data_IF_761469312386
#
_entry.id   IF_761469312386
#
_cell.length_a   1.000
_cell.length_b   1.000
_cell.length_c   1.000
_cell.angle_alpha   90.00
_cell.angle_beta   90.00
_cell.angle_gamma   90.00
#
_symmetry.space_group_name_H-M   'P 1'
#
loop_
_entity.id
_entity.type
_entity.pdbx_description
1 polymer ?
#
# COMPACT_ATOMS: atom_id res chain seq x y z
N UNK A 1 -10.06 -28.96 -6.52
CA UNK A 1 -10.31 -27.18 -6.75
C UNK A 1 -9.09 -26.00 -6.27
N UNK A 2 -7.70 -26.91 -6.51
CA UNK A 2 -6.63 -25.82 -5.53
C UNK A 2 -5.84 -25.61 -7.19
N UNK A 3 -5.28 -26.06 -7.80
CA UNK A 3 -4.28 -25.79 -9.34
C UNK A 3 -4.54 -24.95 -9.96
N UNK A 4 -5.49 -24.95 -10.67
CA UNK A 4 -5.84 -24.11 -11.96
C UNK A 4 -5.71 -22.33 -11.27
N UNK A 5 -6.38 -21.83 -9.84
CA UNK A 5 -6.33 -20.99 -9.19
C UNK A 5 -5.35 -20.57 -8.89
N UNK A 6 -4.60 -21.56 -8.09
CA UNK A 6 -2.64 -21.26 -8.04
C UNK A 6 -1.88 -21.03 -9.11
N UNK A 7 -1.97 -21.06 -10.12
CA UNK A 7 -1.22 -21.39 -11.49
C UNK A 7 -2.01 -19.78 -11.98
N UNK A 8 -3.22 -19.27 -11.59
CA UNK A 8 -3.91 -18.09 -12.04
C UNK A 8 -3.15 -16.85 -11.12
N UNK A 9 -3.15 -17.19 -10.14
CA UNK A 9 -2.79 -15.85 -9.30
C UNK A 9 -1.33 -15.94 -9.44
N UNK A 10 -0.42 -16.67 -9.80
CA UNK A 10 0.98 -17.42 -10.61
C UNK A 10 0.91 -16.27 -11.37
N UNK A 11 0.29 -16.21 -12.76
CA UNK A 11 0.38 -15.86 -13.59
C UNK A 11 0.24 -14.46 -13.68
N UNK A 12 -0.84 -13.73 -12.81
CA UNK A 12 -1.14 -12.45 -12.71
C UNK A 12 -0.43 -11.17 -11.98
N UNK A 13 0.74 -12.47 -10.56
CA UNK A 13 1.36 -11.83 -10.14
C UNK A 13 3.12 -11.32 -10.97
N UNK A 14 3.17 -12.40 -11.71
CA UNK A 14 4.36 -12.41 -12.54
C UNK A 14 4.19 -11.05 -13.53
N UNK A 15 2.74 -10.83 -13.94
CA UNK A 15 2.26 -9.71 -14.74
C UNK A 15 2.49 -8.23 -14.28
N UNK A 16 1.84 -8.52 -12.97
CA UNK A 16 2.22 -7.10 -11.60
C UNK A 16 3.51 -7.17 -11.53
N UNK A 17 4.26 -7.85 -11.19
CA UNK A 17 6.06 -7.81 -10.81
C UNK A 17 6.66 -7.09 -11.90
N UNK A 18 6.05 -6.74 -13.38
CA UNK A 18 6.96 -6.22 -14.68
C UNK A 18 6.48 -4.97 -14.50
N UNK A 19 5.34 -4.75 -14.09
CA UNK A 19 4.49 -3.30 -14.13
C UNK A 19 4.72 -2.39 -13.16
N UNK A 20 4.59 -1.07 -13.66
CA UNK A 20 4.30 0.16 -12.93
C UNK A 20 3.86 -0.33 -10.98
N UNK A 21 3.06 -1.40 -11.34
CA UNK A 21 2.24 -1.71 -9.80
C UNK A 21 3.17 -2.20 -8.83
N UNK A 22 4.62 -2.62 -9.30
CA UNK A 22 5.69 -2.90 -8.17
C UNK A 22 6.11 -1.38 -8.02
N UNK A 23 6.71 -0.88 -8.93
CA UNK A 23 7.13 0.57 -8.40
C UNK A 23 6.31 1.48 -7.42
N UNK A 24 4.95 0.99 -7.73
CA UNK A 24 3.58 2.11 -7.14
C UNK A 24 3.58 1.32 -5.59
N UNK A 25 3.54 0.15 -5.31
CA UNK A 25 4.13 -0.47 -4.05
C UNK A 25 4.88 -0.03 -3.03
N UNK A 26 6.18 0.37 -4.10
CA UNK A 26 7.09 0.07 -3.22
C UNK A 26 7.54 1.69 -2.97
N UNK A 27 7.06 2.99 -4.20
CA UNK A 27 7.04 4.06 -3.82
C UNK A 27 6.42 4.48 -2.60
N UNK A 28 5.03 4.33 -2.93
CA UNK A 28 3.90 4.79 -2.13
C UNK A 28 3.74 3.99 -0.60
N UNK A 29 4.31 3.18 -0.38
CA UNK A 29 5.00 2.42 0.91
C UNK A 29 6.13 3.48 1.96
N UNK A 30 7.09 3.90 1.01
CA UNK A 30 8.14 4.72 1.20
C UNK A 30 7.90 5.83 1.41
N UNK A 31 7.06 6.39 0.53
CA UNK A 31 6.39 8.21 0.18
C UNK A 31 6.31 8.76 1.52
N UNK A 32 5.50 8.35 2.39
CA UNK A 32 5.26 8.82 3.65
C UNK A 32 6.09 8.70 4.77
N UNK A 33 6.46 7.53 5.05
CA UNK A 33 8.33 6.97 5.80
C UNK A 33 8.96 8.46 5.49
N UNK A 34 9.48 8.40 4.28
CA UNK A 34 10.37 9.19 3.72
C UNK A 34 10.03 11.09 3.94
N UNK A 35 9.43 11.16 3.86
CA UNK A 35 9.14 12.63 4.25
C UNK A 35 9.03 12.65 5.14
N UNK A 36 8.20 12.16 6.04
CA UNK A 36 8.62 11.96 7.49
C UNK A 36 9.68 12.42 8.09
N UNK A 37 10.83 11.28 7.79
CA UNK A 37 11.75 11.07 8.09
C UNK A 37 12.89 12.49 7.92
N UNK A 38 12.05 13.29 6.91
CA UNK A 38 13.54 14.50 6.55
C UNK A 38 12.92 15.56 7.40
N UNK A 39 11.41 15.57 6.98
CA UNK A 39 10.62 16.80 8.48
C UNK A 39 11.58 16.63 9.73
N UNK A 40 11.56 15.07 10.12
CA UNK A 40 12.07 15.46 11.43
C UNK A 40 13.25 15.30 11.59
N UNK A 41 14.06 15.07 10.39
CA UNK A 41 15.84 15.69 10.56
C UNK A 41 15.95 17.41 10.31
N UNK A 42 15.23 17.98 9.39
CA UNK A 42 14.96 19.25 9.46
C UNK A 42 14.56 20.25 10.56
N UNK A 43 13.53 19.67 11.49
CA UNK A 43 12.90 20.17 12.88
C UNK A 43 13.36 19.46 14.06
N UNK A 44 14.56 18.94 13.77
CA UNK A 44 15.19 18.43 15.03
C UNK A 44 14.99 18.67 16.47
N UNK A 45 15.27 20.30 16.70
CA UNK A 45 15.17 20.96 17.91
C UNK A 45 13.95 21.12 18.03
N UNK A 46 13.06 21.28 17.53
CA UNK A 46 11.16 21.43 17.95
C UNK A 46 10.68 19.93 18.55
N UNK A 47 11.64 18.77 17.36
CA UNK A 47 11.06 17.04 17.94
C UNK A 47 11.55 16.37 19.02
N UNK A 48 13.01 16.85 19.20
CA UNK A 48 13.51 16.74 20.49
C UNK A 48 12.95 16.69 21.45
N UNK A 49 11.95 17.84 22.01
CA UNK A 49 10.74 17.15 23.47
C UNK A 49 10.11 16.00 23.09
N UNK A 50 9.86 15.53 21.75
CA UNK A 50 8.70 14.77 21.37
C UNK A 50 9.40 13.55 21.53
N UNK A 51 10.60 13.29 21.36
CA UNK A 51 11.49 11.81 21.59
C UNK A 51 11.50 11.36 22.94
N UNK A 52 11.48 12.28 24.20
CA UNK A 52 11.19 12.18 25.53
C UNK A 52 10.19 11.65 25.79
N UNK A 53 9.26 11.64 25.02
CA UNK A 53 7.86 10.96 25.53
C UNK A 53 7.28 9.87 25.54
N UNK A 54 7.03 8.95 26.47
CA UNK A 54 6.62 7.82 26.61
C UNK A 54 6.28 7.19 25.74
N UNK A 55 4.88 7.79 24.85
CA UNK A 55 4.16 7.81 24.27
C UNK A 55 4.45 8.18 22.76
N UNK A 56 6.07 8.43 21.87
CA UNK A 56 6.19 8.95 20.88
C UNK A 56 6.30 7.96 20.02
N UNK A 57 6.43 6.80 19.74
CA UNK A 57 6.67 5.53 18.79
C UNK A 57 4.56 5.54 18.17
N UNK A 58 3.83 5.77 19.16
CA UNK A 58 2.75 5.59 18.90
C UNK A 58 1.83 6.77 18.18
N UNK A 59 2.73 7.57 18.93
CA UNK A 59 2.11 9.47 18.08
C UNK A 59 2.71 9.38 16.89
N UNK A 60 4.25 9.21 16.35
CA UNK A 60 4.44 8.89 15.57
C UNK A 60 4.04 7.99 14.02
N UNK A 61 3.58 7.06 14.55
CA UNK A 61 2.89 6.09 13.80
C UNK A 61 1.63 6.62 13.17
N UNK A 62 0.92 7.21 14.40
CA UNK A 62 -0.13 7.20 14.16
C UNK A 62 -0.31 8.78 13.13
N UNK A 63 0.64 9.66 13.46
CA UNK A 63 0.89 10.84 12.27
C UNK A 63 0.97 10.45 11.14
N UNK A 64 1.97 9.20 11.03
CA UNK A 64 2.23 8.80 9.81
C UNK A 64 0.96 8.11 9.21
N UNK A 65 0.21 7.28 9.82
CA UNK A 65 -1.41 6.91 9.69
C UNK A 65 -2.20 7.81 9.26
N UNK A 66 -2.42 8.64 9.33
CA UNK A 66 -3.46 9.81 8.99
C UNK A 66 -3.40 10.41 7.80
N UNK A 67 -1.79 10.41 7.54
CA UNK A 67 -1.04 10.91 6.01
C UNK A 67 -1.14 10.13 5.00
N UNK A 68 -1.00 8.93 5.63
CA UNK A 68 -1.16 7.80 4.85
C UNK A 68 -2.75 7.58 4.37
N UNK A 69 -3.52 7.84 5.08
CA UNK A 69 -5.01 7.45 5.00
C UNK A 69 -5.85 7.94 4.14
N UNK A 70 -5.19 9.65 4.34
CA UNK A 70 -6.06 10.69 3.99
C UNK A 70 -5.15 10.37 2.02
N UNK A 71 -4.23 10.46 1.58
CA UNK A 71 -3.67 10.75 0.40
C UNK A 71 -3.70 9.13 -0.56
N UNK A 72 -2.59 8.34 0.34
CA UNK A 72 -1.92 7.44 -0.16
C UNK A 72 -2.69 6.27 -0.40
N UNK A 73 -3.71 6.34 0.79
CA UNK A 73 -4.55 4.93 0.62
C UNK A 73 -5.96 5.50 -0.36
N UNK A 74 -6.51 6.12 -0.51
CA UNK A 74 -7.46 6.35 -1.69
C UNK A 74 -6.37 6.29 -3.54
N UNK A 75 -5.29 6.91 -3.40
CA UNK A 75 -4.89 7.26 -4.59
C UNK A 75 -4.47 5.50 -4.71
N UNK A 76 -3.92 4.64 -3.85
CA UNK A 76 -2.73 3.33 -3.96
C UNK A 76 -3.99 2.65 -4.61
N UNK A 77 -5.07 2.48 -4.10
CA UNK A 77 -6.22 1.78 -4.27
C UNK A 77 -6.80 1.94 -6.03
N UNK A 78 -7.12 2.98 -6.28
CA UNK A 78 -7.14 3.56 -7.26
C UNK A 78 -6.51 3.31 -8.57
N UNK A 79 -5.03 3.81 -8.06
CA UNK A 79 -3.97 3.29 -9.54
C UNK A 79 -3.91 1.58 -9.32
N UNK A 80 -3.35 1.06 -8.37
CA UNK A 80 -3.62 -0.59 -8.07
C UNK A 80 -4.69 -0.95 -9.03
N UNK A 81 -6.15 -0.98 -8.53
CA UNK A 81 -6.92 -1.06 -9.67
C UNK A 81 -7.02 -1.01 -10.96
N UNK A 82 -6.59 0.93 -11.12
CA UNK A 82 -6.38 0.80 -12.85
C UNK A 82 -5.57 0.33 -13.43
N UNK A 83 -4.34 -0.42 -12.72
CA UNK A 83 -3.12 -0.66 -13.43
C UNK A 83 -3.46 -2.08 -14.07
N UNK A 84 -3.87 -2.78 -13.11
CA UNK A 84 -4.95 -3.66 -13.33
C UNK A 84 -5.59 -3.86 -14.59
N UNK A 85 -6.77 -3.15 -14.28
CA UNK A 85 -7.45 -2.52 -15.49
C UNK A 85 -6.75 -2.40 -17.09
N UNK A 86 -6.19 -1.49 -16.94
CA UNK A 86 -4.96 -0.80 -18.10
C UNK A 86 -4.19 -2.18 -18.49
N UNK A 87 -3.83 -3.20 -18.00
CA UNK A 87 -2.84 -4.76 -18.34
C UNK A 87 -4.07 -5.76 -18.88
N UNK A 88 -5.44 -5.51 -18.99
CA UNK A 88 -6.37 -5.93 -19.44
C UNK A 88 -6.74 -5.45 -20.79
N UNK A 89 -7.10 -4.42 -21.31
CA UNK A 89 -7.24 -3.58 -22.09
C UNK A 89 -6.00 -3.21 -22.83
N UNK A 90 -4.96 -2.85 -22.55
CA UNK A 90 -3.47 -3.01 -23.72
C UNK A 90 -3.12 -3.96 -24.01
N UNK A 91 -3.56 -5.19 -23.91
CA UNK A 91 -2.68 -6.46 -24.35
C UNK A 91 -3.74 -7.04 -24.79
N UNK A 92 -5.42 -6.54 -25.13
CA UNK A 92 -6.50 -7.67 -25.35
C UNK A 92 -6.55 -8.92 -24.72
N UNK A 93 -5.93 -8.84 -23.39
CA UNK A 93 -6.03 -9.75 -22.78
C UNK A 93 -6.99 -10.71 -22.18
N UNK A 94 -8.29 -9.59 -22.28
CA UNK A 94 -9.42 -10.55 -21.87
C UNK A 94 -9.68 -11.62 -23.03
N UNK A 95 -9.42 -11.23 -24.56
CA UNK A 95 -10.11 -12.34 -25.37
C UNK A 95 -9.05 -13.45 -24.85
N UNK A 96 -7.92 -13.30 -24.57
CA UNK A 96 -6.59 -14.91 -24.28
C UNK A 96 -7.31 -15.30 -23.14
N UNK A 97 -7.91 -14.87 -21.83
CA UNK A 97 -8.46 -14.79 -20.66
C UNK A 97 -10.05 -15.69 -21.41
N UNK A 98 -10.62 -15.31 -21.61
CA UNK A 98 -11.78 -16.02 -22.10
C UNK A 98 -11.68 -17.22 -22.89
N UNK A 99 -10.25 -17.28 -23.80
CA UNK A 99 -10.07 -18.65 -24.36
C UNK A 99 -9.94 -20.63 -23.52
N UNK A 100 -9.27 -19.61 -21.95
CA UNK A 100 -8.87 -20.41 -21.06
C UNK A 100 -9.90 -21.06 -20.76
N UNK A 101 -9.94 -22.54 -20.24
CA UNK A 101 -11.23 -23.28 -19.87
C UNK A 101 -10.80 -23.29 -18.59
N UNK A 102 -10.98 -22.00 -18.10
CA UNK A 102 -11.59 -21.16 -16.13
C UNK A 102 -12.47 -20.65 -16.78
N UNK A 103 -13.26 -21.07 -15.17
CA UNK A 103 -14.32 -20.03 -15.21
C UNK A 103 -13.81 -18.87 -14.74
N UNK A 104 -15.12 -17.73 -14.93
CA UNK A 104 -14.61 -16.39 -14.89
C UNK A 104 -14.23 -16.03 -13.47
N UNK A 105 -15.32 -16.62 -12.55
CA UNK A 105 -15.07 -16.69 -11.59
C UNK A 105 -13.68 -16.75 -10.90
N UNK A 106 -13.36 -17.71 -11.35
CA UNK A 106 -11.72 -17.90 -11.22
C UNK A 106 -10.82 -16.86 -11.24
N UNK A 107 -11.13 -16.21 -12.94
CA UNK A 107 -9.71 -14.87 -12.75
C UNK A 107 -10.50 -13.93 -11.81
N UNK A 108 -11.65 -13.30 -11.72
CA UNK A 108 -11.68 -12.43 -10.90
C UNK A 108 -11.80 -12.48 -9.41
N UNK A 109 -11.81 -13.76 -8.53
CA UNK A 109 -10.92 -14.07 -7.72
C UNK A 109 -9.45 -13.86 -7.62
N UNK A 110 -9.00 -14.50 -8.46
CA UNK A 110 -7.22 -14.41 -8.79
C UNK A 110 -6.74 -13.39 -8.80
N UNK A 111 -7.28 -12.49 -9.53
CA UNK A 111 -7.45 -10.82 -9.81
C UNK A 111 -7.31 -10.02 -8.42
N UNK A 112 -8.61 -10.42 -7.64
CA UNK A 112 -8.35 -9.66 -6.40
C UNK A 112 -7.63 -10.13 -5.65
N UNK A 113 -7.37 -11.12 -5.55
CA UNK A 113 -6.29 -11.74 -4.59
C UNK A 113 -4.76 -10.92 -4.69
N UNK A 114 -4.66 -11.24 -5.99
CA UNK A 114 -3.39 -9.88 -6.24
C UNK A 114 -3.09 -8.45 -5.92
N UNK A 115 -4.41 -7.88 -5.95
CA UNK A 115 -4.33 -6.79 -5.44
C UNK A 115 -4.71 -6.23 -3.78
N UNK A 116 -5.15 -7.31 -2.90
CA UNK A 116 -5.02 -8.06 -1.59
C UNK A 116 -3.81 -8.16 -1.59
N UNK A 117 -2.57 -8.26 -1.70
CA UNK A 117 -1.72 -9.44 -1.79
C UNK A 117 -0.51 -7.47 -1.87
N UNK A 118 -1.07 -6.79 -3.14
CA UNK A 118 -0.29 -5.90 -3.27
C UNK A 118 -0.38 -4.71 -1.83
N UNK A 119 -1.88 -4.64 -1.49
CA UNK A 119 -1.93 -3.95 -0.32
C UNK A 119 -1.35 -4.02 0.92
N UNK A 120 -1.61 -5.79 1.18
CA UNK A 120 -0.42 -5.74 2.31
C UNK A 120 0.76 -5.56 2.32
N UNK A 121 1.63 -6.22 0.60
CA UNK A 121 2.87 -5.72 0.96
C UNK A 121 2.77 -4.04 1.05
N UNK A 122 2.22 -2.94 0.93
CA UNK A 122 2.69 -1.85 0.67
C UNK A 122 2.08 -1.16 2.19
N UNK A 123 1.45 -1.85 3.33
CA UNK A 123 1.44 -1.84 4.62
C UNK A 123 2.52 -2.21 5.41
N UNK A 124 2.87 -3.32 4.92
CA UNK A 124 4.03 -3.20 5.70
C UNK A 124 5.39 -2.93 4.82
N UNK A 125 5.65 -2.20 4.27
CA UNK A 125 6.76 -1.23 4.11
C UNK A 125 6.46 -0.21 4.62
N UNK A 126 5.17 0.20 4.30
CA UNK A 126 4.89 1.42 5.22
C UNK A 126 5.26 1.68 6.86
N UNK A 127 4.92 0.07 7.32
CA UNK A 127 5.40 -0.26 9.11
C UNK A 127 6.69 0.09 9.16
N UNK A 128 7.61 -0.93 8.01
CA UNK A 128 9.18 -1.15 8.21
C UNK A 128 9.47 -0.10 7.71
N UNK A 129 8.94 0.65 7.13
CA UNK A 129 9.48 2.54 6.76
C UNK A 129 9.74 3.47 7.76
N UNK A 130 8.29 3.55 8.33
CA UNK A 130 8.23 3.90 9.49
C UNK A 130 8.85 3.61 10.93
N UNK A 131 9.39 2.44 11.05
CA UNK A 131 10.26 2.09 12.26
C UNK A 131 11.42 2.44 12.07
N UNK A 132 12.22 2.81 10.29
CA UNK A 132 13.48 2.92 10.30
C UNK A 132 13.69 4.97 10.34
N UNK A 133 12.60 5.75 9.74
CA UNK A 133 11.75 6.88 9.51
C UNK A 133 12.11 7.77 10.68
N UNK A 134 11.44 6.80 12.18
CA UNK A 134 11.86 7.31 13.52
C UNK A 134 12.97 7.24 14.08
N UNK A 135 14.16 5.67 13.47
CA UNK A 135 14.93 5.55 14.31
C UNK A 135 16.24 6.77 13.80
N UNK A 136 16.30 6.39 12.40
CA UNK A 136 17.23 7.30 11.58
C UNK A 136 17.62 8.63 12.34
N UNK A 137 16.79 9.74 12.67
CA UNK A 137 17.40 10.87 13.25
C UNK A 137 18.03 10.77 14.37
N UNK A 138 17.67 10.11 15.45
CA UNK A 138 18.42 9.83 16.47
C UNK A 138 19.94 9.23 16.23
N UNK A 139 20.29 8.26 15.88
CA UNK A 139 21.19 7.75 14.58
C UNK A 139 21.92 9.11 14.48
N UNK A 140 21.39 9.75 13.51
CA UNK A 140 22.13 10.74 13.08
C UNK A 140 22.27 11.72 14.02
N UNK A 141 21.21 12.48 14.73
CA UNK A 141 21.73 13.54 15.67
C UNK A 141 22.36 13.10 17.03
N UNK A 142 23.67 12.57 17.32
CA UNK A 142 23.72 12.00 18.14
C UNK A 142 23.60 12.95 19.68
N UNK A 143 22.92 14.03 19.43
CA UNK A 143 23.30 14.67 20.89
C UNK A 143 21.34 14.40 21.19
N UNK A 144 19.83 13.54 19.88
CA UNK A 144 19.25 13.39 20.52
C UNK A 144 18.40 12.04 21.22
N UNK A 145 18.38 12.17 22.39
CA UNK A 145 17.95 10.71 23.01
C UNK A 145 17.44 9.94 22.29
N UNK A 146 17.71 8.62 22.23
CA UNK A 146 16.96 7.66 21.59
C UNK A 146 15.48 7.73 22.15
N UNK A 147 14.44 7.80 21.35
CA UNK A 147 12.92 7.82 21.90
C UNK A 147 13.04 6.45 23.29
N UNK A 148 12.29 7.14 24.25
CA UNK A 148 12.36 6.60 25.47
C UNK A 148 10.91 5.82 25.63
N UNK A 149 11.86 4.49 25.30
CA UNK A 149 10.77 2.83 25.57
C UNK A 149 10.83 2.42 24.56
N UNK A 150 10.99 0.52 24.91
CA UNK A 150 10.19 -0.24 23.57
C UNK A 150 9.70 0.08 22.61
N UNK A 151 10.17 -0.29 21.24
CA UNK A 151 8.88 -0.04 20.12
C UNK A 151 7.76 -1.27 20.09
N UNK A 152 6.30 -0.56 20.45
CA UNK A 152 5.17 -1.50 21.00
C UNK A 152 4.81 -2.06 19.41
N UNK A 153 5.61 -2.84 18.90
CA UNK A 153 5.12 -3.93 18.00
C UNK A 153 4.19 -4.60 17.49
N UNK A 154 3.21 -4.92 18.79
CA UNK A 154 2.28 -5.35 19.20
C UNK A 154 1.05 -4.60 19.10
N UNK A 155 0.97 -3.65 19.28
CA UNK A 155 0.12 -2.21 18.90
C UNK A 155 0.10 -2.07 17.58
N UNK A 156 1.23 -1.73 16.64
CA UNK A 156 1.74 -1.66 15.43
C UNK A 156 0.51 -2.36 15.08
N UNK A 157 1.24 -3.35 14.62
CA UNK A 157 0.61 -4.57 14.09
C UNK A 157 -0.83 -4.80 13.97
N UNK A 158 -1.38 -5.15 15.65
CA UNK A 158 -2.73 -4.49 16.02
C UNK A 158 -3.69 -3.71 14.67
N UNK A 159 -2.83 -2.60 15.08
CA UNK A 159 -3.39 -1.15 13.84
C UNK A 159 -3.34 -1.28 12.97
N UNK A 160 -1.88 -2.02 12.40
CA UNK A 160 -2.17 -1.82 11.26
C UNK A 160 -2.80 -3.37 10.48
N UNK A 161 -3.47 -4.51 11.14
CA UNK A 161 -4.26 -5.09 10.58
C UNK A 161 -5.64 -4.95 10.82
N UNK A 162 -6.15 -3.88 11.70
CA UNK A 162 -7.43 -3.18 11.86
C UNK A 162 -7.47 -2.35 10.93
N UNK A 163 -6.59 -1.72 10.50
CA UNK A 163 -6.42 -0.41 9.28
C UNK A 163 -6.60 -1.65 7.67
N UNK A 164 -5.80 -2.56 7.83
CA UNK A 164 -5.69 -3.10 6.52
C UNK A 164 -7.23 -3.76 6.25
N UNK A 165 -7.56 -4.88 7.27
CA UNK A 165 -8.78 -5.31 7.34
C UNK A 165 -10.44 -4.02 6.94
N UNK A 166 -10.21 -2.56 7.95
CA UNK A 166 -10.96 -1.43 7.27
C UNK A 166 -10.98 -0.95 6.52
N UNK A 167 -10.31 -1.18 5.13
CA UNK A 167 -9.89 -1.02 3.81
C UNK A 167 -10.02 -2.24 2.71
N UNK A 168 -10.46 -3.30 3.93
CA UNK A 168 -10.84 -4.54 2.33
C UNK A 168 -12.13 -4.08 1.66
N UNK A 169 -13.92 -3.92 2.38
CA UNK A 169 -14.62 -3.48 1.30
C UNK A 169 -14.41 -2.35 0.26
N UNK A 170 -13.84 -0.92 0.95
CA UNK A 170 -13.41 -0.13 0.23
C UNK A 170 -12.77 -0.79 -1.16
N UNK A 171 -11.73 -1.69 -0.75
CA UNK A 171 -10.78 -2.08 -2.16
C UNK A 171 -11.76 -3.23 -3.23
N UNK A 172 -12.50 -3.65 -2.30
CA UNK A 172 -13.54 -4.55 -3.23
C UNK A 172 -14.54 -4.07 -3.42
N UNK A 173 -15.27 -2.78 -3.18
CA UNK A 173 -16.11 -1.95 -4.01
C UNK A 173 -15.29 -1.26 -5.07
N UNK A 174 -13.91 -0.73 -5.11
CA UNK A 174 -13.38 -0.04 -6.11
C UNK A 174 -12.94 -0.96 -7.27
N UNK A 175 -12.59 -2.28 -7.24
CA UNK A 175 -12.21 -3.14 -7.74
C UNK A 175 -13.51 -3.38 -8.78
N UNK A 176 -14.50 -4.01 -8.15
CA UNK A 176 -15.69 -4.32 -8.92
C UNK A 176 -16.24 -2.86 -9.91
N UNK A 177 -16.16 -1.73 -9.06
CA UNK A 177 -16.26 -0.43 -10.24
C UNK A 177 -15.23 -0.71 -11.34
N UNK A 178 -14.22 -0.47 -11.05
CA UNK A 178 -12.94 -0.64 -12.30
C UNK A 178 -13.29 -1.54 -13.31
N UNK A 179 -13.88 -2.43 -13.13
CA UNK A 179 -14.25 -3.55 -13.81
C UNK A 179 -15.63 -3.57 -15.00
N UNK A 180 -16.62 -2.90 -14.00
CA UNK A 180 -18.18 -2.89 -14.47
C UNK A 180 -17.72 -1.77 -15.39
N UNK A 181 -16.69 -0.40 -15.06
CA UNK A 181 -16.91 0.71 -15.92
C UNK A 181 -15.30 0.44 -16.43
N UNK A 182 -15.77 0.18 -18.19
CA UNK A 182 -14.85 0.11 -19.35
C UNK A 182 -14.16 1.38 -18.99
N UNK A 183 -14.79 2.42 -19.18
CA UNK A 183 -14.07 3.91 -19.04
C UNK A 183 -13.91 4.56 -17.72
N UNK A 184 -13.48 3.80 -16.90
CA UNK A 184 -12.76 5.03 -15.71
C UNK A 184 -11.96 6.01 -15.90
N UNK A 185 -10.69 5.10 -16.98
CA UNK A 185 -9.91 5.83 -17.44
C UNK A 185 -10.55 7.07 -18.11
N UNK A 186 -11.53 7.34 -18.54
CA UNK A 186 -11.90 8.95 -19.58
C UNK A 186 -12.05 9.65 -18.14
N UNK A 187 -12.86 8.92 -16.92
CA UNK A 187 -12.73 10.72 -16.41
C UNK A 187 -12.17 10.64 -15.50
N UNK A 188 -11.02 9.81 -14.91
CA UNK A 188 -9.58 10.61 -14.49
C UNK A 188 -8.65 11.41 -15.78
N UNK A 189 -8.85 10.69 -16.92
CA UNK A 189 -7.99 11.74 -17.63
C UNK A 189 -8.51 12.96 -18.60
N UNK A 190 -9.73 13.30 -18.25
CA UNK A 190 -10.79 14.20 -18.20
C UNK A 190 -10.60 15.58 -17.55
N UNK A 191 -10.12 14.90 -16.22
CA UNK A 191 -10.31 15.73 -14.89
C UNK A 191 -8.98 16.48 -14.26
N UNK A 192 -8.14 17.25 -15.75
CA UNK A 192 -7.12 18.15 -15.40
C UNK A 192 -7.64 19.31 -16.39
#
# INVERSE_FOLDING_TARGET
MNATLLYSIQSEWMKTKRSAAFWLVLLGGFFTPAILCLIYMVYIEKVAPAYAEPKFWIKWYLNGWESMAYLLLPMGIVLATSLIAQLEYKNNAWKQVLTTPQSLSTVFVAKYTVVLFMMFQLFVLFTIGMYFAGAIPAWYYGHVPYPKGPFPWHRIVQMSTSFYITSLPILALQYFLSIYFKNFMVSLGQGF
#
